data_IF_108985079074
#
_entry.id   IF_108985079074
#
_cell.length_a   1.000
_cell.length_b   1.000
_cell.length_c   1.000
_cell.angle_alpha   90.00
_cell.angle_beta   90.00
_cell.angle_gamma   90.00
#
_symmetry.space_group_name_H-M   'P 1'
#
loop_
_entity.id
_entity.type
_entity.pdbx_description
1 polymer ?
#
# COMPACT_ATOMS: atom_id res chain seq x y z
N UNK A 1 -9.41 -24.17 9.31
CA UNK A 1 -8.40 -23.67 9.65
C UNK A 1 -8.32 -22.61 10.64
N UNK A 2 -7.49 -22.47 11.87
CA UNK A 2 -7.66 -21.52 12.95
C UNK A 2 -7.05 -20.21 12.60
N UNK A 3 -7.85 -19.02 12.06
CA UNK A 3 -6.87 -17.66 11.90
C UNK A 3 -6.25 -16.83 12.87
N UNK A 4 -5.50 -18.01 13.49
CA UNK A 4 -4.68 -17.13 14.88
C UNK A 4 -2.98 -17.84 14.76
N UNK A 5 -2.71 -18.45 14.10
CA UNK A 5 -1.47 -18.74 13.74
C UNK A 5 -0.33 -18.36 13.57
N UNK A 6 0.11 -17.50 14.91
CA UNK A 6 1.69 -16.27 14.35
C UNK A 6 3.16 -17.24 13.12
N UNK A 7 2.49 -18.47 13.60
CA UNK A 7 3.73 -19.20 12.86
C UNK A 7 3.62 -19.10 11.30
N UNK A 8 2.12 -19.10 10.98
CA UNK A 8 1.78 -19.12 9.49
C UNK A 8 2.00 -17.39 8.82
N UNK A 9 1.76 -16.61 9.58
CA UNK A 9 2.34 -15.12 9.50
C UNK A 9 3.05 -14.70 8.67
N UNK A 10 4.18 -15.27 10.20
CA UNK A 10 5.57 -15.52 9.77
C UNK A 10 6.52 -16.29 8.53
N UNK A 11 5.80 -17.08 8.21
CA UNK A 11 6.01 -17.75 6.97
C UNK A 11 5.55 -17.42 5.85
N UNK A 12 4.13 -16.05 5.79
CA UNK A 12 3.92 -15.81 4.53
C UNK A 12 4.52 -14.27 4.39
N UNK A 13 4.69 -13.83 5.38
CA UNK A 13 5.92 -12.70 5.59
C UNK A 13 7.30 -12.54 4.72
N UNK A 14 7.48 -14.23 5.19
CA UNK A 14 9.11 -14.35 4.60
C UNK A 14 9.06 -14.90 3.13
N UNK A 15 7.78 -15.29 2.53
CA UNK A 15 7.76 -15.74 1.09
C UNK A 15 7.25 -14.52 0.22
N UNK A 16 6.74 -13.53 1.07
CA UNK A 16 6.47 -11.78 0.27
C UNK A 16 7.89 -11.00 0.28
N UNK A 17 8.41 -11.19 0.99
CA UNK A 17 10.01 -10.62 0.74
C UNK A 17 11.28 -11.34 -0.35
N UNK A 18 10.56 -12.69 -0.52
CA UNK A 18 11.34 -13.60 -1.68
C UNK A 18 10.85 -13.25 -2.78
N UNK A 19 9.69 -12.45 -2.93
CA UNK A 19 9.20 -12.65 -4.35
C UNK A 19 10.39 -11.17 -5.32
N UNK A 20 10.12 -11.83 -6.76
CA UNK A 20 11.31 -11.23 -7.56
C UNK A 20 10.32 -10.76 -8.45
N UNK A 21 9.66 -11.28 -9.54
CA UNK A 21 8.81 -10.78 -10.97
C UNK A 21 7.57 -10.58 -10.32
N UNK A 22 7.22 -9.51 -11.24
CA UNK A 22 5.78 -8.97 -11.15
C UNK A 22 4.68 -10.28 -10.93
N UNK A 23 5.05 -11.11 -11.78
CA UNK A 23 4.03 -12.03 -12.16
C UNK A 23 3.77 -12.75 -10.79
N UNK A 24 5.33 -12.78 -9.90
CA UNK A 24 5.14 -13.58 -8.78
C UNK A 24 4.21 -12.75 -7.79
N UNK A 25 4.14 -11.69 -7.83
CA UNK A 25 3.27 -11.19 -6.79
C UNK A 25 1.87 -11.78 -7.29
N UNK A 26 1.45 -10.89 -8.54
CA UNK A 26 -0.21 -11.69 -8.93
C UNK A 26 -0.24 -13.09 -8.13
N UNK A 27 0.71 -14.12 -8.70
CA UNK A 27 0.24 -15.59 -8.15
C UNK A 27 0.06 -15.43 -6.70
N UNK A 28 1.22 -15.22 -5.95
CA UNK A 28 1.19 -14.99 -4.67
C UNK A 28 0.40 -14.47 -3.81
N UNK A 29 -0.30 -12.85 -4.33
CA UNK A 29 -1.27 -12.44 -3.67
C UNK A 29 -2.78 -13.11 -3.94
N UNK A 30 -2.87 -13.14 -5.18
CA UNK A 30 -4.35 -14.52 -5.33
C UNK A 30 -4.66 -15.27 -4.06
N UNK A 31 -3.52 -15.92 -4.16
CA UNK A 31 -4.11 -17.41 -2.95
C UNK A 31 -3.64 -16.40 -1.57
N UNK A 32 -3.38 -15.30 -1.31
CA UNK A 32 -2.95 -14.75 -0.03
C UNK A 32 -4.17 -13.39 0.68
N UNK A 33 -5.09 -13.17 -0.78
CA UNK A 33 -5.97 -12.03 -0.74
C UNK A 33 -7.04 -12.48 0.38
N UNK A 34 -7.33 -13.94 0.46
CA UNK A 34 -8.28 -14.28 1.28
C UNK A 34 -8.06 -14.43 2.92
N UNK A 35 -7.32 -14.36 3.06
CA UNK A 35 -6.26 -14.24 4.52
C UNK A 35 -5.39 -13.41 4.98
N UNK A 36 -5.48 -12.03 4.07
CA UNK A 36 -4.58 -11.29 4.31
C UNK A 36 -4.88 -10.26 5.66
N UNK A 37 -6.49 -9.74 5.53
CA UNK A 37 -6.51 -9.43 6.79
C UNK A 37 -6.78 -10.00 7.92
N UNK A 38 -7.14 -11.34 7.96
CA UNK A 38 -7.92 -12.18 8.91
C UNK A 38 -6.50 -12.93 9.78
N UNK A 39 -5.61 -13.34 8.90
CA UNK A 39 -4.28 -14.11 9.54
C UNK A 39 -3.11 -13.37 9.38
N UNK A 40 -2.91 -12.71 8.45
CA UNK A 40 -1.39 -11.83 7.96
C UNK A 40 -1.56 -10.61 9.32
N UNK A 41 -2.60 -10.00 8.65
CA UNK A 41 -2.69 -8.49 9.45
C UNK A 41 -2.89 -8.73 10.81
N UNK A 42 -3.72 -9.07 11.06
CA UNK A 42 -4.03 -9.04 12.61
C UNK A 42 -3.33 -10.06 13.61
N UNK A 43 -3.01 -11.02 13.09
CA UNK A 43 -1.98 -12.16 13.37
C UNK A 43 -0.60 -11.05 13.89
N UNK A 44 -0.28 -10.51 12.92
CA UNK A 44 1.24 -9.65 13.20
C UNK A 44 0.74 -8.42 13.95
N UNK A 45 -0.23 -7.58 14.32
CA UNK A 45 -0.50 -6.33 14.67
C UNK A 45 -0.10 -5.84 13.56
N UNK A 46 -0.26 -5.67 12.77
CA UNK A 46 -0.27 -4.99 11.79
C UNK A 46 -0.46 -3.23 11.55
N UNK A 47 0.43 -2.57 12.42
CA UNK A 47 -0.10 -1.13 12.59
C UNK A 47 0.32 -0.24 11.83
N UNK A 48 1.15 -0.31 10.34
CA UNK A 48 1.13 0.28 9.49
C UNK A 48 -0.03 1.33 9.27
N UNK A 49 -0.80 0.56 8.65
CA UNK A 49 -1.79 1.72 7.86
C UNK A 49 -2.30 2.42 8.96
N UNK A 50 -2.20 2.56 10.50
CA UNK A 50 -2.99 3.00 11.60
C UNK A 50 -1.48 4.48 11.77
N UNK A 51 -0.45 3.99 11.50
CA UNK A 51 0.78 4.70 11.61
C UNK A 51 0.37 6.05 10.02
N UNK A 52 0.40 5.38 9.45
CA UNK A 52 0.47 6.01 7.75
C UNK A 52 -1.13 7.27 7.79
N UNK A 53 -1.86 6.56 8.33
CA UNK A 53 -3.47 7.86 8.55
C UNK A 53 -2.87 8.81 9.72
N UNK A 54 -2.37 8.77 10.85
CA UNK A 54 -1.88 9.39 11.92
C UNK A 54 -0.97 10.64 11.26
N UNK A 55 -0.19 9.90 10.22
CA UNK A 55 0.98 10.66 10.04
C UNK A 55 0.30 11.59 8.81
N UNK A 56 -0.43 11.24 8.41
CA UNK A 56 -0.89 11.92 6.72
C UNK A 56 -2.16 13.05 7.93
N UNK A 57 -2.82 12.64 8.83
CA UNK A 57 -3.51 13.65 9.43
C UNK A 57 -2.88 14.73 10.05
N UNK A 58 -1.68 14.58 10.58
CA UNK A 58 -1.08 15.25 10.88
C UNK A 58 -0.73 16.23 10.22
N UNK A 59 -0.30 16.70 8.97
CA UNK A 59 0.35 17.13 7.97
C UNK A 59 -0.90 18.03 7.40
N UNK A 60 -0.10 19.84 7.00
CA UNK A 60 -0.97 20.51 6.03
C UNK A 60 -0.37 20.10 4.73
N UNK A 61 -1.71 19.58 4.22
CA UNK A 61 -1.68 19.63 2.29
C UNK A 61 -2.54 20.13 1.70
N UNK A 62 -2.55 20.17 0.21
CA UNK A 62 -3.52 20.96 -0.41
C UNK A 62 -4.90 20.21 -0.68
N UNK A 63 -5.92 20.19 -0.93
CA UNK A 63 -6.81 19.97 -0.70
C UNK A 63 -7.23 18.73 -1.99
N UNK A 64 -7.50 17.98 -2.05
CA UNK A 64 -7.43 16.73 -3.18
C UNK A 64 -7.34 15.32 -2.73
N UNK A 65 -7.22 14.59 -3.95
CA UNK A 65 -7.69 13.13 -3.72
C UNK A 65 -5.90 12.73 -3.11
N UNK A 66 -6.00 11.30 -2.76
CA UNK A 66 -4.79 10.99 -1.71
C UNK A 66 -4.67 10.09 -2.87
N UNK A 67 -3.40 9.58 -3.23
CA UNK A 67 -3.20 7.98 -3.65
C UNK A 67 -2.53 6.67 -2.90
N UNK A 68 -3.39 6.05 -2.81
CA UNK A 68 -2.92 4.46 -2.28
C UNK A 68 -1.83 3.99 -2.83
N UNK A 69 -0.86 3.60 -2.61
CA UNK A 69 0.27 2.95 -3.41
C UNK A 69 0.86 1.89 -3.01
N UNK A 70 0.11 0.72 -3.64
CA UNK A 70 0.03 -0.59 -3.70
C UNK A 70 -0.84 -1.01 -2.28
N UNK A 71 -1.96 -0.68 -2.85
CA UNK A 71 -3.09 -0.17 -1.48
C UNK A 71 -3.79 -2.16 -1.28
N UNK A 72 -3.06 -2.92 -1.82
CA UNK A 72 -3.41 -4.42 -1.11
C UNK A 72 -4.91 -4.40 -1.30
N UNK A 73 -5.72 -5.07 -0.04
CA UNK A 73 -7.13 -5.38 0.39
C UNK A 73 -7.80 -3.87 1.12
N UNK A 74 -6.66 -2.42 1.34
CA UNK A 74 -7.52 -1.61 1.80
C UNK A 74 -7.19 -0.79 3.16
N UNK A 75 -6.60 -1.59 3.34
CA UNK A 75 -6.23 -1.38 5.29
C UNK A 75 -5.63 0.35 5.11
N UNK A 76 -5.13 0.94 4.76
CA UNK A 76 -4.86 2.17 4.76
C UNK A 76 -6.35 3.29 4.50
N UNK A 77 -6.73 2.83 3.55
CA UNK A 77 -8.07 3.84 2.94
C UNK A 77 -8.82 3.59 4.41
N UNK A 78 -9.05 2.41 4.80
CA UNK A 78 -9.59 2.15 6.17
C UNK A 78 -9.05 3.08 7.17
N UNK A 79 -8.28 2.72 7.30
CA UNK A 79 -7.74 3.70 8.89
C UNK A 79 -7.64 5.25 8.43
N UNK A 80 -7.65 5.62 7.26
CA UNK A 80 -7.60 6.97 6.91
C UNK A 80 -8.86 7.47 6.86
N UNK A 81 -10.00 6.89 6.48
CA UNK A 81 -11.50 6.94 6.50
C UNK A 81 -11.92 7.26 8.23
N UNK A 82 -11.38 6.52 9.35
CA UNK A 82 -11.47 6.45 10.55
C UNK A 82 -11.48 7.98 11.11
N UNK A 83 -10.34 8.88 10.49
CA UNK A 83 -9.75 10.13 10.77
C UNK A 83 -10.30 10.92 10.26
N UNK A 84 -10.68 10.73 8.77
CA UNK A 84 -11.00 11.56 7.64
C UNK A 84 -12.34 10.63 7.18
N UNK A 85 -13.41 10.82 7.54
CA UNK A 85 -14.53 10.37 6.74
C UNK A 85 -15.06 10.75 5.16
N UNK A 86 -14.13 11.94 4.79
CA UNK A 86 -14.70 12.53 3.75
C UNK A 86 -13.63 12.73 3.05
N UNK A 87 -12.61 12.04 3.16
CA UNK A 87 -11.29 11.91 2.58
C UNK A 87 -11.38 11.08 0.86
N UNK A 88 -10.98 11.90 -0.31
CA UNK A 88 -11.10 11.58 -1.21
C UNK A 88 -10.00 10.25 -1.82
N UNK A 89 -10.14 9.04 -2.07
CA UNK A 89 -8.57 7.94 -1.94
C UNK A 89 -8.85 7.07 -3.22
N UNK A 90 -7.99 7.21 -4.26
CA UNK A 90 -7.80 5.77 -5.06
C UNK A 90 -6.59 5.22 -4.93
N UNK A 91 -6.66 3.94 -4.69
CA UNK A 91 -6.26 3.00 -4.62
C UNK A 91 -5.52 2.13 -5.87
N UNK A 92 -3.92 2.20 -6.08
CA UNK A 92 -2.96 1.28 -7.35
C UNK A 92 -2.63 0.05 -6.51
N UNK A 93 -2.29 -0.46 -7.10
CA UNK A 93 -2.30 -2.46 -6.60
C UNK A 93 -2.00 -2.60 -8.27
N UNK A 94 -1.01 -3.90 -8.40
CA UNK A 94 -0.10 -4.79 -9.40
C UNK A 94 -1.79 -6.02 -8.88
N UNK A 95 -1.82 -6.48 -8.16
CA UNK A 95 -2.25 -7.76 -8.13
C UNK A 95 -4.17 -7.08 -7.99
N UNK A 96 -5.28 -7.67 -9.07
CA UNK A 96 -6.17 -7.80 -8.95
C UNK A 96 -6.97 -8.29 -8.69
N UNK A 97 -6.95 -9.36 -7.71
CA UNK A 97 -7.96 -10.28 -6.73
C UNK A 97 -7.67 -8.92 -5.05
N UNK A 98 -6.16 -8.60 -5.10
CA UNK A 98 -6.13 -7.35 -4.14
C UNK A 98 -7.17 -6.50 -3.82
N UNK A 99 -7.73 -6.03 -5.08
CA UNK A 99 -7.74 -4.66 -5.57
C UNK A 99 -9.99 -4.92 -5.57
N UNK A 100 -9.82 -6.26 -5.82
CA UNK A 100 -11.04 -7.16 -5.18
C UNK A 100 -11.44 -6.75 -4.04
N UNK A 101 -10.54 -7.22 -2.78
CA UNK A 101 -10.90 -7.22 -1.69
C UNK A 101 -11.09 -5.87 -1.51
N UNK A 102 -10.48 -4.87 -1.62
CA UNK A 102 -10.21 -3.29 -1.22
C UNK A 102 -12.04 -3.03 -2.06
N UNK A 103 -12.13 -3.48 -3.03
CA UNK A 103 -13.18 -2.48 -4.06
C UNK A 103 -14.43 -3.27 -2.81
N UNK A 104 -14.78 -4.23 -2.13
CA UNK A 104 -15.46 -4.73 -1.41
C UNK A 104 -15.58 -4.02 -0.28
N UNK A 105 -15.10 -3.32 0.03
CA UNK A 105 -14.31 -2.38 1.25
C UNK A 105 -15.21 -1.47 1.09
N UNK A 106 -15.02 -0.67 -0.38
CA UNK A 106 -16.19 0.58 -0.36
C UNK A 106 -15.37 1.83 -0.35
N UNK A 107 -14.29 2.30 -0.12
CA UNK A 107 -13.08 2.87 1.09
C UNK A 107 -13.09 3.56 -0.66
N UNK A 108 -12.67 3.28 -1.42
CA UNK A 108 -12.18 4.17 -2.17
C UNK A 108 -12.74 4.27 -3.67
N UNK A 109 -12.79 5.84 -4.17
CA UNK A 109 -13.01 6.18 -5.65
C UNK A 109 -12.68 5.50 -6.53
N UNK A 110 -11.53 5.38 -7.01
CA UNK A 110 -10.81 4.25 -8.09
C UNK A 110 -9.91 3.68 -7.35
N UNK A 111 -10.39 2.43 -8.41
CA UNK A 111 -9.05 1.05 -8.22
C UNK A 111 -8.57 0.93 -9.60
N UNK A 112 -7.06 1.08 -9.34
CA UNK A 112 -5.95 0.67 -10.47
C UNK A 112 -5.40 -0.63 -10.22
N UNK A 113 -5.62 -1.10 -11.22
CA UNK A 113 -4.44 -2.37 -11.64
C UNK A 113 -3.17 -1.99 -12.28
N UNK A 114 -2.06 -1.43 -11.79
CA UNK A 114 -0.98 -1.06 -12.35
C UNK A 114 0.10 -1.68 -11.58
N UNK A 115 1.28 -2.15 -12.59
CA UNK A 115 2.75 -2.32 -12.20
C UNK A 115 3.62 -1.05 -12.19
N UNK A 116 3.74 -0.80 -10.89
CA UNK A 116 4.29 0.20 -10.26
C UNK A 116 5.38 0.74 -11.21
N UNK A 117 6.70 -0.81 -11.61
CA UNK A 117 7.79 -0.42 -11.85
C UNK A 117 7.70 -0.69 -13.78
N UNK A 118 6.14 -0.59 -14.46
CA UNK A 118 6.24 -0.08 -15.81
C UNK A 118 5.73 1.47 -16.05
N UNK A 119 5.11 1.64 -17.36
CA UNK A 119 4.44 3.07 -17.47
C UNK A 119 3.20 2.97 -16.60
N UNK A 120 3.63 4.01 -16.23
CA UNK A 120 2.47 4.40 -14.85
C UNK A 120 1.73 5.90 -15.78
N UNK A 121 2.09 5.79 -16.87
CA UNK A 121 1.40 7.39 -17.83
C UNK A 121 -0.25 7.55 -17.97
N UNK A 122 -0.87 6.36 -17.22
CA UNK A 122 -2.56 6.19 -17.28
C UNK A 122 -2.91 6.80 -15.90
N UNK A 123 -2.29 6.73 -14.79
CA UNK A 123 -2.34 6.97 -13.74
C UNK A 123 -2.79 8.66 -13.80
N UNK A 124 -3.39 9.13 -12.94
CA UNK A 124 -3.75 10.90 -13.14
C UNK A 124 -2.67 11.13 -12.58
N UNK A 125 -2.57 12.64 -12.80
CA UNK A 125 -1.46 13.37 -12.08
C UNK A 125 -2.49 14.43 -11.08
N UNK A 126 -2.00 14.84 -9.64
CA UNK A 126 -2.55 16.02 -9.35
C UNK A 126 -3.02 15.91 -7.95
N UNK A 127 -2.48 14.51 -7.31
CA UNK A 127 -3.08 13.95 -5.83
C UNK A 127 -2.61 14.82 -4.77
N UNK A 128 -2.83 15.19 -3.92
CA UNK A 128 -2.63 16.14 -2.81
C UNK A 128 -1.88 15.21 -1.58
N UNK A 129 -1.96 13.98 -1.80
CA UNK A 129 -1.19 13.53 -0.67
C UNK A 129 -0.75 11.75 -1.59
N UNK A 130 0.49 11.19 -1.37
CA UNK A 130 0.36 9.60 -1.74
C UNK A 130 0.93 9.27 -0.54
N UNK A 131 0.58 7.75 -0.21
CA UNK A 131 0.25 7.29 0.97
C UNK A 131 0.63 5.93 0.25
N UNK A 132 1.79 4.91 1.32
CA UNK A 132 1.67 3.57 1.19
C UNK A 132 2.35 2.93 2.84
N UNK A 133 1.70 1.58 2.81
CA UNK A 133 2.05 0.54 4.05
C UNK A 133 2.27 -0.55 3.55
N UNK A 134 3.49 -1.08 3.82
CA UNK A 134 4.08 -2.12 3.05
C UNK A 134 4.65 -2.61 1.82
N UNK A 135 4.83 -1.89 1.02
CA UNK A 135 4.88 -1.92 -0.55
C UNK A 135 6.51 -1.23 -0.14
N UNK A 136 7.39 -0.74 0.34
CA UNK A 136 8.84 -0.38 0.29
C UNK A 136 9.18 -1.11 1.16
N UNK A 137 9.48 -2.16 0.64
CA UNK A 137 9.98 -3.52 1.37
C UNK A 137 10.65 -4.66 0.75
N UNK A 138 11.64 -5.43 0.73
CA UNK A 138 12.22 -6.85 0.27
C UNK A 138 11.39 -7.41 -0.92
N UNK A 139 11.64 -7.87 -1.77
CA UNK A 139 10.98 -8.15 -3.11
C UNK A 139 9.65 -7.25 -3.78
N UNK A 140 9.88 -6.35 -3.37
CA UNK A 140 9.13 -5.28 -3.67
C UNK A 140 9.18 -4.05 -4.42
N UNK A 141 8.76 -2.29 -3.92
CA UNK A 141 9.22 -1.26 -4.67
C UNK A 141 10.45 -0.95 -3.94
N UNK A 142 11.31 -0.28 -4.47
CA UNK A 142 12.48 0.51 -4.08
C UNK A 142 12.63 1.77 -3.92
N UNK A 143 13.23 2.74 -3.23
CA UNK A 143 13.67 4.48 -3.20
C UNK A 143 13.38 4.72 -4.73
N UNK A 144 14.10 4.12 -5.99
CA UNK A 144 14.19 4.65 -7.25
C UNK A 144 13.03 4.76 -8.22
N UNK A 145 11.72 4.42 -7.69
CA UNK A 145 10.57 4.86 -7.98
C UNK A 145 10.13 6.12 -6.96
N UNK A 146 10.65 6.54 -5.86
CA UNK A 146 9.68 7.61 -5.27
C UNK A 146 9.95 8.77 -6.15
N UNK A 147 10.65 9.46 -7.07
CA UNK A 147 10.58 10.46 -8.00
C UNK A 147 9.21 10.39 -8.81
N UNK A 148 8.96 9.19 -9.28
CA UNK A 148 7.69 9.33 -10.25
C UNK A 148 6.87 9.19 -9.69
N UNK A 149 6.54 8.53 -8.42
CA UNK A 149 5.35 8.94 -7.57
C UNK A 149 4.86 10.16 -7.17
N UNK A 150 6.03 10.73 -6.70
CA UNK A 150 6.12 12.13 -6.71
C UNK A 150 5.86 12.94 -7.43
N UNK A 151 5.98 12.57 -9.03
CA UNK A 151 5.74 13.67 -9.98
C UNK A 151 4.15 13.03 -10.26
N UNK A 152 3.37 12.11 -9.95
CA UNK A 152 2.06 11.83 -9.80
C UNK A 152 1.38 12.92 -8.90
N UNK A 153 1.78 13.80 -7.84
CA UNK A 153 1.92 14.67 -7.24
C UNK A 153 1.58 16.29 -7.73
N UNK A 154 0.72 17.24 -6.73
CA UNK A 154 1.22 18.39 -6.81
C UNK A 154 1.83 19.12 -6.33
N UNK A 155 2.33 20.56 -6.60
CA UNK A 155 3.08 20.95 -5.39
C UNK A 155 2.21 21.47 -4.03
N UNK A 156 3.49 21.03 -3.28
CA UNK A 156 2.95 21.10 -1.53
C UNK A 156 1.96 19.81 -0.92
N UNK A 157 1.95 18.64 -1.84
CA UNK A 157 1.53 17.44 -1.95
C UNK A 157 2.41 16.82 -0.41
N UNK A 158 1.89 15.88 0.43
CA UNK A 158 2.41 15.49 1.23
C UNK A 158 2.63 13.51 0.67
N UNK A 159 3.73 12.90 1.22
CA UNK A 159 4.39 11.77 1.13
C UNK A 159 4.08 11.34 2.29
N UNK A 160 3.34 10.27 2.64
CA UNK A 160 3.59 9.05 4.02
C UNK A 160 3.53 7.83 3.76
N UNK A 161 5.01 7.07 3.53
CA UNK A 161 5.63 6.07 3.30
C UNK A 161 5.72 5.17 4.82
N UNK A 162 5.22 4.13 4.60
CA UNK A 162 5.54 3.39 5.25
C UNK A 162 6.82 2.19 4.66
N UNK A 163 8.30 2.52 4.97
CA UNK A 163 9.73 1.27 4.99
C UNK A 163 10.04 0.79 5.80
N UNK A 164 10.08 -0.54 5.52
CA UNK A 164 10.80 -1.29 6.46
C UNK A 164 12.22 -0.94 6.68
N UNK A 165 12.34 -1.27 7.93
CA UNK A 165 13.64 -0.30 8.91
C UNK A 165 14.72 -1.11 8.37
N UNK A 166 15.18 -2.20 7.80
CA UNK A 166 16.31 -2.77 7.38
C UNK A 166 16.41 -2.63 5.66
N UNK A 167 15.64 -2.52 5.06
CA UNK A 167 15.18 -2.20 3.75
C UNK A 167 16.02 -1.01 3.64
N UNK A 168 15.33 0.32 4.31
CA UNK A 168 15.29 1.42 4.46
C UNK A 168 16.95 2.04 4.27
N UNK A 169 17.57 1.07 5.60
CA UNK A 169 19.42 1.05 5.28
C UNK A 169 19.64 0.39 4.01
N UNK A 170 19.61 -0.40 3.89
CA UNK A 170 20.29 -1.22 3.00
C UNK A 170 20.22 -0.90 1.45
N UNK A 171 18.72 -0.27 1.00
CA UNK A 171 18.87 0.15 -0.30
C UNK A 171 19.00 1.85 -0.48
N UNK A 172 19.05 2.99 0.87
CA UNK A 172 19.68 4.00 0.96
C UNK A 172 18.58 5.10 0.50
N UNK A 173 17.15 4.71 1.38
CA UNK A 173 16.52 5.70 1.56
C UNK A 173 16.84 6.98 1.70
N UNK A 174 17.79 7.88 1.58
CA UNK A 174 18.49 9.04 1.97
C UNK A 174 18.10 10.14 1.28
#
# INVERSE_FOLDING_TARGET
MNGDDPEEGVRLLHRAYSLGAPDTHIDFYRDFAELYDSTYAASLGYIYPLGIASVLSGQQRPQGAILDIGCGTGLVATAIRKVDPSAVIDGVDISPDMLGKARAKGEYRDLIAADLTADCSHIAMDYAAIVSAGTFTFGHLGPELIPDMVGLCRPGAVAALGVNSVYFVEQGFR
#
